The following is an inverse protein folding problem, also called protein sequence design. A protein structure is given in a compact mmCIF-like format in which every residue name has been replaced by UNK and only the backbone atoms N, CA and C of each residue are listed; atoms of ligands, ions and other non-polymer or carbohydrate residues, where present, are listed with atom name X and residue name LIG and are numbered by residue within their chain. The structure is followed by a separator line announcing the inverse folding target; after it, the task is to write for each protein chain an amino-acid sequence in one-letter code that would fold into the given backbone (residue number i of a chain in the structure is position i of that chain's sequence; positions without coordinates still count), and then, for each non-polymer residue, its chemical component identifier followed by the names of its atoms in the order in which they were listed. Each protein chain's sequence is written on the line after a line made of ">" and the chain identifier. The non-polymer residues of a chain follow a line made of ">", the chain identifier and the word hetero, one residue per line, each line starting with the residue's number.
data_IF_940492678284
#
_entry.id   IF_940492678284
#
_cell.length_a   1.000
_cell.length_b   1.000
_cell.length_c   1.000
_cell.angle_alpha   90.00
_cell.angle_beta   90.00
_cell.angle_gamma   90.00
#
_symmetry.space_group_name_H-M   'P 1'
#
loop_
_entity.id
_entity.type
_entity.pdbx_description
1 polymer ?
#
# COMPACT_ATOMS: atom_id res chain seq x y z
N UNK A 1 26.85 -37.46 35.57
CA UNK A 1 26.67 -37.58 34.24
C UNK A 1 25.73 -36.99 33.63
N UNK A 2 25.30 -36.06 33.10
CA UNK A 2 24.04 -35.29 32.34
C UNK A 2 23.69 -35.81 30.99
N UNK A 3 22.61 -36.51 30.95
CA UNK A 3 21.79 -36.73 29.54
C UNK A 3 20.97 -35.47 29.24
N UNK A 4 21.80 -34.42 28.40
CA UNK A 4 20.81 -33.44 28.10
C UNK A 4 19.60 -34.43 27.06
N UNK A 5 18.61 -34.42 27.15
CA UNK A 5 17.33 -34.33 26.03
C UNK A 5 16.84 -33.26 25.66
N UNK A 6 17.45 -32.36 24.42
CA UNK A 6 16.22 -31.04 24.63
C UNK A 6 15.40 -31.09 23.46
N UNK A 7 14.65 -31.16 23.03
CA UNK A 7 13.48 -30.99 22.27
C UNK A 7 13.06 -30.88 20.90
N UNK A 8 12.47 -31.51 19.88
CA UNK A 8 12.11 -31.20 18.22
C UNK A 8 11.36 -29.72 18.50
N UNK A 9 12.24 -28.43 18.16
CA UNK A 9 11.29 -27.60 17.96
C UNK A 9 10.56 -27.19 16.94
N UNK A 10 9.63 -27.98 16.74
CA UNK A 10 8.88 -27.79 15.72
C UNK A 10 7.84 -26.60 15.74
N UNK A 11 8.59 -25.40 14.91
CA UNK A 11 7.80 -24.59 15.33
C UNK A 11 7.50 -23.82 13.78
N UNK A 12 5.95 -24.27 13.40
CA UNK A 12 5.37 -23.82 12.19
C UNK A 12 4.40 -22.74 12.64
N UNK A 13 5.56 -21.36 12.60
CA UNK A 13 4.78 -20.10 12.74
C UNK A 13 4.17 -20.24 11.31
N UNK A 14 3.17 -20.56 10.89
CA UNK A 14 2.00 -19.87 9.63
C UNK A 14 1.78 -18.56 9.76
N UNK A 15 2.83 -17.51 9.31
CA UNK A 15 2.27 -15.95 9.18
C UNK A 15 0.90 -16.54 8.93
N UNK A 16 -0.40 -15.59 8.36
CA UNK A 16 -1.25 -14.89 8.71
C UNK A 16 -1.03 -14.79 6.51
N UNK A 17 -1.55 -15.58 6.21
CA UNK A 17 -1.37 -15.14 4.18
C UNK A 17 -2.12 -14.65 3.62
N UNK A 18 -1.90 -13.23 3.90
CA UNK A 18 -2.58 -12.25 3.32
C UNK A 18 -2.68 -12.37 1.64
N UNK A 19 -3.21 -12.75 1.23
CA UNK A 19 -3.70 -12.27 -0.45
C UNK A 19 -3.63 -10.66 -0.30
N UNK A 20 -3.07 -10.05 -1.25
CA UNK A 20 -3.31 -9.12 -1.58
C UNK A 20 -3.25 -8.87 -2.88
N UNK A 21 -3.57 -9.65 -4.05
CA UNK A 21 -3.37 -9.72 -5.36
C UNK A 21 -4.89 -9.09 -5.81
N UNK A 22 -5.01 -8.42 -6.72
CA UNK A 22 -6.49 -7.81 -7.30
C UNK A 22 -7.06 -8.74 -7.22
N UNK A 23 -8.74 -8.40 -6.70
CA UNK A 23 -9.59 -8.71 -7.03
C UNK A 23 -10.03 -9.01 -7.93
N UNK A 24 -10.66 -9.91 -9.21
CA UNK A 24 -11.36 -10.07 -10.42
C UNK A 24 -12.87 -9.86 -10.36
N UNK A 25 -12.84 -8.67 -10.33
CA UNK A 25 -14.74 -8.42 -10.52
C UNK A 25 -15.01 -6.74 -9.94
N UNK A 26 -14.30 -6.18 -9.52
CA UNK A 26 -14.84 -5.13 -8.80
C UNK A 26 -15.40 -4.19 -10.02
N UNK A 27 -16.38 -4.25 -10.02
CA UNK A 27 -17.17 -2.50 -10.79
C UNK A 27 -17.67 -2.25 -9.50
N UNK A 28 -16.89 -1.33 -9.44
CA UNK A 28 -16.93 -0.19 -8.40
C UNK A 28 -18.21 0.65 -8.92
N UNK A 29 -19.26 0.33 -8.14
CA UNK A 29 -20.72 0.91 -8.65
C UNK A 29 -20.61 2.42 -7.99
N UNK A 30 -20.83 3.70 -9.08
CA UNK A 30 -20.74 4.96 -8.20
C UNK A 30 -22.27 4.71 -7.87
N UNK A 31 -22.57 4.84 -6.54
CA UNK A 31 -23.75 5.39 -5.78
C UNK A 31 -23.93 6.37 -6.01
N UNK A 32 -25.27 6.95 -6.04
CA UNK A 32 -25.81 7.98 -6.72
C UNK A 32 -26.33 8.65 -5.66
N UNK A 33 -26.06 9.45 -5.01
CA UNK A 33 -26.35 9.74 -3.56
C UNK A 33 -25.90 11.08 -3.09
N UNK A 34 -25.42 11.32 -3.91
CA UNK A 34 -24.56 12.74 -4.37
C UNK A 34 -25.32 14.07 -4.88
N UNK A 35 -26.57 13.78 -4.66
CA UNK A 35 -27.31 14.93 -5.28
C UNK A 35 -28.29 16.14 -4.66
N UNK A 36 -28.18 15.35 -2.95
CA UNK A 36 -29.15 16.32 -2.35
C UNK A 36 -28.40 16.83 -1.27
N UNK A 37 -27.02 17.64 -1.51
CA UNK A 37 -26.23 18.87 -1.11
C UNK A 37 -26.14 19.98 -1.16
N UNK A 38 -26.34 20.10 -3.08
CA UNK A 38 -25.86 21.13 -3.75
C UNK A 38 -26.76 22.29 -3.59
N UNK A 39 -27.91 22.35 -2.88
CA UNK A 39 -28.81 23.62 -2.34
C UNK A 39 -29.28 24.53 -1.83
N UNK A 40 -28.12 24.44 -0.69
CA UNK A 40 -27.78 25.43 0.23
C UNK A 40 -27.17 26.00 0.74
N UNK A 41 -25.79 25.80 -0.11
CA UNK A 41 -24.13 26.71 0.24
C UNK A 41 -24.66 27.91 -0.89
N UNK A 42 -25.28 28.24 -1.66
CA UNK A 42 -25.34 29.36 -2.40
C UNK A 42 -25.54 30.85 -2.33
N UNK A 43 -26.05 30.70 -0.50
CA UNK A 43 -26.50 32.22 -0.04
C UNK A 43 -25.37 32.67 1.13
N UNK A 44 -24.07 32.56 0.84
CA UNK A 44 -24.05 33.80 1.52
C UNK A 44 -22.17 34.51 0.87
N UNK A 45 -22.38 36.06 0.52
CA UNK A 45 -21.33 36.37 -0.07
C UNK A 45 -19.97 36.92 0.44
N UNK A 46 -19.16 36.61 -0.42
CA UNK A 46 -17.63 37.67 -0.42
C UNK A 46 -17.18 37.58 0.78
N UNK A 47 -15.63 37.33 0.19
CA UNK A 47 -14.91 38.15 0.40
C UNK A 47 -12.96 37.45 0.01
N UNK A 48 -12.51 37.57 -0.78
CA UNK A 48 -11.68 37.67 -1.78
C UNK A 48 -10.10 36.57 -1.54
N UNK A 49 -9.83 36.52 -2.65
CA UNK A 49 -8.61 36.21 -3.08
C UNK A 49 -7.96 34.18 -3.10
N UNK A 50 -8.28 33.94 -4.45
CA UNK A 50 -7.42 33.25 -5.10
C UNK A 50 -7.94 32.17 -5.76
N UNK A 51 -7.95 32.55 -7.27
CA UNK A 51 -9.07 31.52 -8.09
C UNK A 51 -8.25 30.39 -8.67
N UNK A 52 -7.54 29.99 -8.08
CA UNK A 52 -6.24 28.53 -8.52
C UNK A 52 -6.57 27.36 -7.94
N UNK A 53 -7.81 27.12 -7.10
CA UNK A 53 -7.82 26.06 -5.96
C UNK A 53 -9.04 25.40 -6.65
N UNK A 54 -10.14 25.56 -7.51
CA UNK A 54 -11.32 24.95 -7.92
C UNK A 54 -11.72 24.64 -8.98
N UNK A 55 -10.67 24.52 -10.21
CA UNK A 55 -11.20 24.00 -11.38
C UNK A 55 -10.07 22.08 -11.11
N UNK A 56 -9.79 21.89 -10.04
CA UNK A 56 -9.15 20.76 -9.91
C UNK A 56 -10.20 19.86 -9.45
N UNK A 57 -11.57 19.70 -9.39
CA UNK A 57 -12.17 18.43 -9.42
C UNK A 57 -12.21 17.06 -9.93
N UNK A 58 -11.69 17.17 -10.76
CA UNK A 58 -10.88 16.07 -11.90
C UNK A 58 -9.34 16.10 -11.75
N UNK A 59 -8.53 16.61 -10.57
CA UNK A 59 -7.15 16.46 -10.06
C UNK A 59 -6.70 15.89 -10.11
N UNK A 60 -5.70 16.51 -11.24
CA UNK A 60 -4.22 15.52 -11.33
C UNK A 60 -3.60 15.82 -10.12
N UNK A 61 -4.00 14.66 -9.12
CA UNK A 61 -2.99 14.61 -8.05
C UNK A 61 -1.31 14.47 -8.55
N UNK A 62 -1.08 15.62 -7.85
CA UNK A 62 0.85 15.78 -8.33
C UNK A 62 1.53 14.67 -8.02
N UNK A 63 2.47 14.20 -8.54
CA UNK A 63 3.57 13.02 -8.10
C UNK A 63 3.63 12.98 -7.25
N UNK A 64 3.61 13.87 -6.02
CA UNK A 64 3.93 14.13 -4.84
C UNK A 64 2.91 14.01 -3.80
N UNK A 65 1.42 13.55 -4.29
CA UNK A 65 0.37 14.17 -3.62
C UNK A 65 0.22 12.72 -2.57
N UNK A 66 0.55 12.41 -1.12
CA UNK A 66 0.28 11.53 -0.62
C UNK A 66 -1.02 10.62 -0.84
N UNK A 67 -1.40 9.65 -0.99
CA UNK A 67 -2.42 8.41 -1.30
C UNK A 67 -2.49 7.97 -0.26
N UNK A 68 -1.77 7.73 0.51
CA UNK A 68 -1.63 6.27 1.90
C UNK A 68 -0.70 6.64 3.07
N UNK A 69 -0.33 6.40 3.81
CA UNK A 69 0.72 6.62 5.10
C UNK A 69 0.12 5.27 6.17
N UNK A 70 1.35 4.75 6.13
CA UNK A 70 1.24 3.54 7.81
C UNK A 70 2.35 3.63 8.45
N UNK A 71 2.61 2.42 9.40
CA UNK A 71 4.04 2.85 10.18
C UNK A 71 4.66 1.79 10.03
N UNK A 72 5.77 1.50 9.55
CA UNK A 72 6.59 0.26 9.40
C UNK A 72 7.01 -0.25 10.37
N UNK A 73 7.75 -1.98 10.38
CA UNK A 73 7.97 -2.61 11.47
C UNK A 73 8.29 -2.10 12.69
N UNK A 74 9.56 -1.14 12.75
CA UNK A 74 10.12 -0.32 13.48
C UNK A 74 9.69 0.69 14.28
N UNK A 75 8.21 1.20 13.76
CA UNK A 75 7.71 2.47 14.10
C UNK A 75 7.91 3.90 13.56
N UNK A 76 8.50 3.60 12.20
CA UNK A 76 8.87 4.93 11.37
C UNK A 76 7.29 4.96 10.84
N UNK A 77 7.11 6.01 10.43
CA UNK A 77 6.03 7.03 9.25
C UNK A 77 6.43 6.74 7.49
N UNK A 78 5.96 5.82 7.51
CA UNK A 78 5.86 5.86 5.64
C UNK A 78 4.94 6.21 4.78
N UNK A 79 5.32 6.90 3.80
CA UNK A 79 4.64 7.55 3.09
C UNK A 79 4.13 6.91 1.68
N UNK A 80 3.17 6.95 1.49
CA UNK A 80 3.12 6.44 -0.34
C UNK A 80 2.25 7.74 -0.80
N UNK A 81 3.47 7.71 -2.10
CA UNK A 81 2.81 8.97 -2.98
C UNK A 81 2.17 8.24 -4.44
N UNK A 82 1.56 9.27 -5.37
CA UNK A 82 0.76 8.99 -6.52
C UNK A 82 1.74 8.34 -7.41
N UNK A 83 3.32 9.18 -7.70
CA UNK A 83 3.90 8.43 -8.67
C UNK A 83 4.17 6.64 -8.30
N UNK A 84 4.39 6.67 -7.06
CA UNK A 84 5.07 5.04 -6.34
C UNK A 84 3.62 4.16 -6.42
N UNK A 85 2.46 4.80 -5.97
CA UNK A 85 1.23 4.14 -6.39
C UNK A 85 1.34 3.46 -7.61
N UNK A 86 1.20 4.88 -8.35
CA UNK A 86 0.95 4.32 -10.07
C UNK A 86 1.55 3.58 -10.74
N UNK A 87 3.38 3.96 -10.32
CA UNK A 87 4.03 2.49 -11.13
C UNK A 87 3.78 1.52 -10.11
N UNK A 88 3.59 1.31 -8.66
CA UNK A 88 3.08 -0.16 -8.07
C UNK A 88 2.34 -0.77 -9.43
N UNK A 89 1.17 -0.64 -9.49
CA UNK A 89 -0.07 -0.72 -10.17
C UNK A 89 0.10 -0.96 -11.47
N UNK A 90 0.69 0.16 -11.94
CA UNK A 90 1.12 0.37 -13.74
C UNK A 90 2.18 -0.75 -14.34
N UNK A 91 3.01 -0.74 -13.48
CA UNK A 91 4.38 -1.13 -13.59
C UNK A 91 5.03 -2.73 -13.43
N UNK A 92 4.13 -2.81 -12.00
CA UNK A 92 4.23 -4.34 -11.42
C UNK A 92 3.06 -5.30 -11.21
N UNK A 93 2.07 -4.58 -11.16
CA UNK A 93 0.85 -5.18 -11.03
C UNK A 93 0.48 -5.29 -9.51
N UNK A 94 1.06 -4.47 -8.59
CA UNK A 94 0.47 -4.54 -7.15
C UNK A 94 -0.33 -3.65 -6.56
N UNK A 95 -0.45 -3.95 -5.85
CA UNK A 95 -2.00 -3.00 -4.95
C UNK A 95 -0.98 -2.15 -3.58
N UNK A 96 -1.60 -1.61 -3.54
CA UNK A 96 -0.84 -0.52 -2.41
C UNK A 96 -0.38 -1.05 -1.15
N UNK A 97 -1.55 -2.54 -0.77
CA UNK A 97 -1.11 -3.26 0.17
C UNK A 97 -0.10 -4.35 0.39
N UNK A 98 0.59 -3.80 -0.97
CA UNK A 98 2.19 -4.85 -1.03
C UNK A 98 3.26 -4.36 -0.41
N UNK A 99 3.05 -2.97 -1.05
CA UNK A 99 3.96 -2.27 -0.08
C UNK A 99 3.91 -1.81 1.21
N UNK A 100 2.87 -1.88 1.53
CA UNK A 100 2.49 -1.79 3.28
C UNK A 100 2.81 -2.94 3.64
N UNK A 101 2.44 -3.97 3.02
CA UNK A 101 2.27 -5.43 3.96
C UNK A 101 4.02 -5.63 4.03
N UNK A 102 5.13 -5.56 2.91
CA UNK A 102 6.10 -5.59 2.96
C UNK A 102 7.24 -4.85 3.91
N UNK A 103 6.44 -3.72 4.00
CA UNK A 103 7.49 -2.84 5.31
C UNK A 103 6.64 -2.99 7.01
N UNK A 104 5.52 -3.66 6.86
CA UNK A 104 4.78 -4.28 7.99
C UNK A 104 5.90 -5.58 8.48
N UNK A 105 6.14 -6.36 7.86
CA UNK A 105 6.81 -7.57 7.85
C UNK A 105 7.98 -8.10 7.53
N UNK A 106 8.52 -7.43 6.78
CA UNK A 106 9.83 -7.60 6.12
C UNK A 106 10.66 -6.67 7.40
N UNK A 107 12.12 -7.42 7.64
CA UNK A 107 13.04 -6.84 8.18
C UNK A 107 13.78 -5.56 7.29
N UNK A 108 14.28 -4.33 8.02
CA UNK A 108 14.28 -3.16 7.57
C UNK A 108 16.25 -3.05 7.09
N UNK A 109 16.53 -3.15 5.83
CA UNK A 109 17.71 -2.94 5.37
C UNK A 109 18.39 -1.94 5.16
N UNK A 110 19.31 -1.25 5.63
CA UNK A 110 19.83 -0.02 5.27
C UNK A 110 20.76 -0.25 4.25
N UNK A 111 20.80 0.15 3.04
CA UNK A 111 21.41 0.68 1.98
C UNK A 111 22.37 1.57 1.84
N UNK A 112 21.60 2.74 1.77
CA UNK A 112 22.50 3.92 1.70
C UNK A 112 21.74 5.22 1.64
N UNK A 113 22.65 6.17 2.42
CA UNK A 113 21.98 7.31 2.76
C UNK A 113 20.55 7.04 3.80
N UNK A 114 19.18 7.50 3.49
CA UNK A 114 18.30 7.49 3.98
C UNK A 114 17.43 6.40 3.40
N UNK A 115 18.22 5.28 2.42
CA UNK A 115 16.99 4.70 1.86
C UNK A 115 17.28 3.38 2.41
N UNK A 116 16.30 3.12 2.72
CA UNK A 116 15.82 1.01 3.87
C UNK A 116 15.15 0.26 2.43
N UNK A 117 15.26 -0.73 2.28
CA UNK A 117 14.74 -1.82 1.85
C UNK A 117 13.79 -2.97 2.84
N UNK A 118 12.95 -3.31 2.27
CA UNK A 118 12.06 -4.57 3.09
C UNK A 118 11.60 -5.52 1.80
N UNK A 119 12.31 -6.66 2.10
CA UNK A 119 12.01 -7.90 1.41
C UNK A 119 11.34 -8.71 1.76
N UNK A 120 10.11 -8.84 1.46
CA UNK A 120 9.39 -9.99 1.72
C UNK A 120 8.73 -10.82 1.11
N UNK A 121 9.04 -12.54 0.84
CA UNK A 121 8.85 -13.51 0.19
C UNK A 121 7.23 -13.34 0.24
N UNK A 122 6.47 -13.40 -0.75
CA UNK A 122 4.66 -13.63 -0.92
C UNK A 122 4.42 -14.70 -1.92
N UNK A 123 3.69 -15.71 -1.52
CA UNK A 123 3.06 -16.60 -2.51
C UNK A 123 1.89 -16.00 -3.36
N UNK A 124 2.05 -16.40 -4.87
CA UNK A 124 1.83 -16.12 -5.77
C UNK A 124 0.40 -16.88 -5.53
N UNK A 125 -0.99 -16.93 -5.26
CA UNK A 125 -2.24 -17.66 -5.49
C UNK A 125 -3.18 -17.22 -6.31
N UNK A 126 -3.08 -18.54 -7.13
CA UNK A 126 -4.26 -18.96 -8.35
C UNK A 126 -5.47 -19.11 -8.24
N UNK A 127 -6.60 -18.47 -7.89
CA UNK A 127 -7.71 -19.93 -7.61
C UNK A 127 -8.75 -19.91 -9.03
N UNK A 128 -9.37 -21.07 -9.19
CA UNK A 128 -9.76 -21.47 -10.29
C UNK A 128 -11.25 -22.12 -10.38
N UNK A 129 -12.19 -22.07 -10.75
CA UNK A 129 -13.38 -22.36 -10.53
C UNK A 129 -14.36 -20.84 -10.27
N UNK A 130 -15.98 -21.58 -9.95
CA UNK A 130 -17.02 -20.64 -9.48
C UNK A 130 -17.74 -20.91 -8.32
N UNK A 131 -17.85 -19.83 -7.48
CA UNK A 131 -18.93 -20.33 -6.35
C UNK A 131 -17.87 -21.10 -5.33
N UNK A 132 -18.71 -21.65 -4.80
CA UNK A 132 -18.36 -23.05 -3.69
C UNK A 132 -17.32 -24.09 -4.14
N UNK A 133 -17.24 -23.80 -5.89
CA UNK A 133 -15.90 -25.01 -6.27
C UNK A 133 -14.74 -24.08 -6.80
N UNK A 134 -14.77 -22.90 -6.21
CA UNK A 134 -13.30 -22.32 -6.49
C UNK A 134 -12.30 -22.95 -5.32
N UNK A 135 -11.09 -23.16 -6.27
CA UNK A 135 -9.87 -23.76 -5.78
C UNK A 135 -8.77 -22.73 -5.70
N UNK A 136 -7.96 -22.97 -4.79
CA UNK A 136 -6.89 -21.68 -4.71
C UNK A 136 -5.93 -22.40 -4.32
N UNK A 137 -4.96 -22.56 -5.22
CA UNK A 137 -3.55 -23.09 -5.10
C UNK A 137 -2.58 -21.88 -5.04
N UNK A 138 -1.35 -22.16 -4.59
CA UNK A 138 -0.10 -21.82 -4.31
C UNK A 138 0.68 -21.70 -6.28
N UNK A 139 1.36 -20.86 -6.76
CA UNK A 139 1.60 -21.34 -8.11
C UNK A 139 2.95 -21.05 -7.66
N UNK A 140 3.70 -19.62 -7.09
CA UNK A 140 5.14 -19.62 -7.05
C UNK A 140 4.97 -18.73 -6.01
N UNK A 141 6.36 -18.76 -5.11
CA UNK A 141 6.83 -17.55 -4.56
C UNK A 141 7.72 -16.64 -5.30
N UNK A 142 7.39 -15.01 -4.56
CA UNK A 142 8.28 -14.19 -5.60
C UNK A 142 8.42 -13.28 -4.12
N UNK A 143 9.64 -12.62 -4.51
CA UNK A 143 9.99 -11.14 -3.08
C UNK A 143 9.68 -10.36 -3.46
N UNK A 144 8.44 -10.01 -2.72
CA UNK A 144 8.65 -8.32 -3.13
C UNK A 144 9.36 -7.34 -2.50
N UNK A 145 10.22 -6.41 -3.00
CA UNK A 145 11.16 -5.43 -2.44
C UNK A 145 10.19 -4.08 -2.61
N UNK A 146 9.98 -3.72 -1.62
CA UNK A 146 9.80 -2.38 -1.46
C UNK A 146 11.04 -1.13 -1.07
N UNK A 147 11.33 -0.25 -1.37
CA UNK A 147 12.40 0.84 -1.11
C UNK A 147 11.53 2.01 -0.77
N UNK A 148 11.68 2.32 0.54
CA UNK A 148 11.64 3.42 1.32
C UNK A 148 12.89 4.73 1.45
N UNK A 149 12.53 5.75 1.11
CA UNK A 149 13.11 6.84 1.14
C UNK A 149 12.99 7.88 2.67
N UNK A 150 13.56 7.62 3.55
CA UNK A 150 13.48 8.68 4.83
C UNK A 150 13.64 10.23 4.77
N UNK A 151 14.68 10.76 3.46
CA UNK A 151 14.81 11.72 3.41
C UNK A 151 13.52 13.07 3.05
N UNK A 152 13.55 13.65 3.79
CA UNK A 152 12.55 14.88 3.53
C UNK A 152 12.78 15.79 2.49
N UNK A 153 11.72 15.99 1.75
CA UNK A 153 11.19 16.79 0.42
C UNK A 153 10.77 17.74 1.23
N UNK A 154 10.78 18.74 -0.44
CA UNK A 154 10.12 20.37 0.14
C UNK A 154 9.01 19.73 0.95
N UNK A 155 8.18 19.41 0.96
CA UNK A 155 7.14 18.95 1.64
C UNK A 155 7.37 19.06 3.13
N UNK A 156 8.18 19.09 3.34
CA UNK A 156 8.65 18.57 5.03
C UNK A 156 8.83 17.03 5.58
N UNK A 157 7.73 16.16 5.04
CA UNK A 157 7.67 14.82 5.40
C UNK A 157 8.97 14.00 4.28
N UNK A 158 8.93 12.79 5.02
CA UNK A 158 9.89 11.75 3.96
C UNK A 158 9.27 12.00 2.31
N UNK A 159 10.02 11.31 1.81
CA UNK A 159 10.07 11.29 0.25
C UNK A 159 9.18 9.70 0.58
N UNK A 160 8.89 8.49 1.15
CA UNK A 160 8.12 7.55 1.24
C UNK A 160 8.67 6.13 0.11
N UNK A 161 7.77 5.75 -0.39
CA UNK A 161 7.61 4.51 -1.29
C UNK A 161 8.33 5.37 -2.24
N UNK A 162 9.58 4.48 -3.04
CA UNK A 162 10.11 4.61 -4.33
C UNK A 162 9.87 3.69 -5.71
N UNK A 163 9.75 2.20 -4.66
CA UNK A 163 9.34 1.30 -5.70
C UNK A 163 8.81 0.01 -4.68
#
# INVERSE_FOLDING_TARGET
>A
MANLSQPAANASTSAPTEDFGVIPGTVESYDSTAEEILTEAAASKNLDTSVDSELSFFGNKGPYTIVSQWTDKNGKLVYLREKARAKNQNKHGLSIRASQASTKYAPKIKRSGDRYEYRLPMDHISCSGWGPFKKCRKVETTDILTVVGFNKIRDGKPYGVVT
#
